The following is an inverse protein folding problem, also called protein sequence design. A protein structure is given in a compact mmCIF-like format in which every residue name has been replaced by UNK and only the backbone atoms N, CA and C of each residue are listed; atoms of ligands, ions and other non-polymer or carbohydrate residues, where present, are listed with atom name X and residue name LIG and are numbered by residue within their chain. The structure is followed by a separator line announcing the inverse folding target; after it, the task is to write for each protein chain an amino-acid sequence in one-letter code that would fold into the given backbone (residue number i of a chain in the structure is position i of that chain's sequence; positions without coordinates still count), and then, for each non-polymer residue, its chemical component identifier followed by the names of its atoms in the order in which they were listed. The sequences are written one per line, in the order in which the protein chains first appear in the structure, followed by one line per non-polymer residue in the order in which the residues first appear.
data_IF_302404255597
#
_entry.id   IF_302404255597
#
_cell.length_a   1.000
_cell.length_b   1.000
_cell.length_c   1.000
_cell.angle_alpha   90.00
_cell.angle_beta   90.00
_cell.angle_gamma   90.00
#
_symmetry.space_group_name_H-M   'P 1'
#
loop_
_entity.id
_entity.type
_entity.pdbx_description
1 polymer ?
#
# COMPACT_ATOMS: atom_id res chain seq x y z
N UNK A 1 23.00 -14.71 50.33
CA UNK A 1 21.54 -15.46 49.76
C UNK A 1 20.53 -14.41 50.17
N UNK A 2 20.40 -13.59 51.07
CA UNK A 2 19.21 -12.98 51.05
C UNK A 2 18.97 -11.44 50.69
N UNK A 3 20.20 -10.93 50.01
CA UNK A 3 20.57 -9.76 49.37
C UNK A 3 19.69 -9.91 48.13
N UNK A 4 19.51 -10.21 47.30
CA UNK A 4 19.19 -10.81 46.00
C UNK A 4 17.80 -11.03 45.96
N UNK A 5 16.85 -11.21 46.84
CA UNK A 5 15.84 -11.40 46.86
C UNK A 5 14.98 -9.99 47.44
N UNK A 6 15.70 -9.08 48.32
CA UNK A 6 15.13 -7.85 48.33
C UNK A 6 15.54 -6.73 47.21
N UNK A 7 16.79 -6.61 46.53
CA UNK A 7 16.84 -6.20 45.42
C UNK A 7 15.87 -6.50 44.39
N UNK A 8 15.59 -7.92 44.01
CA UNK A 8 14.48 -8.20 43.37
C UNK A 8 13.01 -7.56 43.49
N UNK A 9 12.67 -7.56 44.52
CA UNK A 9 11.64 -7.25 45.09
C UNK A 9 11.66 -5.49 45.21
N UNK A 10 12.64 -4.96 45.02
CA UNK A 10 12.57 -3.25 44.91
C UNK A 10 12.65 -3.12 43.51
N UNK A 11 13.35 -3.51 42.75
CA UNK A 11 13.03 -3.83 40.93
C UNK A 11 11.77 -4.38 40.79
N UNK A 12 10.97 -4.86 41.15
CA UNK A 12 9.28 -5.10 41.08
C UNK A 12 8.46 -4.18 41.82
N UNK A 13 9.00 -3.05 42.93
CA UNK A 13 8.16 -1.85 43.69
C UNK A 13 8.82 -0.87 42.96
N UNK A 14 9.92 -0.41 42.61
CA UNK A 14 10.45 0.64 41.82
C UNK A 14 9.71 0.95 40.61
N UNK A 15 8.93 0.18 39.79
CA UNK A 15 8.83 -0.09 38.51
C UNK A 15 7.38 0.60 38.50
N UNK A 16 6.86 1.22 39.32
CA UNK A 16 5.24 1.55 39.13
C UNK A 16 5.61 3.21 38.83
N UNK A 17 5.20 3.56 38.15
CA UNK A 17 4.89 4.95 37.51
C UNK A 17 3.85 5.53 37.82
N UNK A 18 3.80 6.12 39.04
CA UNK A 18 2.06 6.82 39.00
C UNK A 18 1.05 6.89 37.82
N UNK A 19 0.08 6.22 37.98
CA UNK A 19 -0.88 6.12 36.83
C UNK A 19 -1.44 7.65 36.43
N UNK A 20 -1.38 8.53 35.69
CA UNK A 20 -1.95 9.73 35.83
C UNK A 20 -3.10 9.65 34.48
N UNK A 21 -3.96 10.08 35.35
CA UNK A 21 -5.31 9.88 34.19
C UNK A 21 -5.53 11.12 33.28
N UNK A 22 -5.04 12.29 33.93
CA UNK A 22 -4.62 13.16 33.40
C UNK A 22 -3.77 13.42 31.99
N UNK A 23 -2.40 12.64 31.55
CA UNK A 23 -1.65 12.14 31.26
C UNK A 23 -2.14 11.59 29.96
N UNK A 24 -2.95 10.19 30.51
CA UNK A 24 -4.02 9.29 29.48
C UNK A 24 -4.58 9.96 28.53
N UNK A 25 -5.62 10.83 29.23
CA UNK A 25 -6.45 11.63 28.78
C UNK A 25 -5.86 12.18 27.01
N UNK A 26 -4.57 13.21 27.93
CA UNK A 26 -4.11 14.18 26.99
C UNK A 26 -3.25 13.17 25.70
N UNK A 27 -2.99 12.14 26.53
CA UNK A 27 -1.90 11.50 25.35
C UNK A 27 -3.43 10.72 24.29
N UNK A 28 -4.52 10.10 24.69
CA UNK A 28 -5.49 9.88 23.97
C UNK A 28 -5.92 10.82 22.88
N UNK A 29 -6.27 11.80 23.22
CA UNK A 29 -6.42 13.22 22.42
C UNK A 29 -5.57 13.37 21.64
N UNK A 30 -4.05 13.89 21.69
CA UNK A 30 -3.13 13.77 20.77
C UNK A 30 -3.46 12.35 19.80
N UNK A 31 -3.10 11.63 20.49
CA UNK A 31 -3.38 10.29 19.65
C UNK A 31 -4.63 9.90 18.79
N UNK A 32 -5.68 10.72 19.07
CA UNK A 32 -6.79 10.83 18.08
C UNK A 32 -6.51 11.67 17.14
N UNK A 33 -5.74 12.82 17.41
CA UNK A 33 -5.93 13.65 16.09
C UNK A 33 -4.81 13.17 15.57
N UNK A 34 -3.73 12.57 15.83
CA UNK A 34 -2.72 12.54 14.64
C UNK A 34 -3.11 10.62 14.53
N UNK A 35 -3.82 10.19 14.55
CA UNK A 35 -5.26 9.67 13.86
C UNK A 35 -5.68 9.86 12.77
N UNK A 36 -6.54 11.12 12.74
CA UNK A 36 -6.97 11.53 11.62
C UNK A 36 -5.81 12.15 10.83
N UNK A 37 -5.08 12.45 10.89
CA UNK A 37 -4.08 13.29 10.19
C UNK A 37 -3.06 11.66 9.13
N UNK A 38 -3.06 10.38 10.07
CA UNK A 38 -2.64 9.42 9.31
C UNK A 38 -3.54 8.97 7.83
N UNK A 39 -4.89 9.07 8.81
CA UNK A 39 -6.22 8.78 7.98
C UNK A 39 -6.04 9.44 6.86
N UNK A 40 -5.87 10.66 6.44
CA UNK A 40 -6.40 11.76 5.33
C UNK A 40 -4.50 11.35 4.66
N UNK A 41 -3.71 11.59 5.29
CA UNK A 41 -2.22 11.26 4.11
C UNK A 41 -2.44 10.11 3.68
N UNK A 42 -2.84 8.38 4.34
CA UNK A 42 -3.13 7.52 3.55
C UNK A 42 -4.54 8.12 2.59
N UNK A 43 -5.70 8.33 2.95
CA UNK A 43 -6.48 8.39 1.81
C UNK A 43 -5.93 9.66 0.50
N UNK A 44 -5.26 10.33 0.74
CA UNK A 44 -4.57 11.10 0.04
C UNK A 44 -3.38 10.76 -1.32
N UNK A 45 -2.36 10.26 -0.25
CA UNK A 45 -1.29 9.30 -0.90
C UNK A 45 -0.95 7.84 -1.10
N UNK A 46 -1.75 6.86 -0.38
CA UNK A 46 -1.47 5.65 -0.93
C UNK A 46 -1.93 5.11 -2.20
N UNK A 47 -1.48 3.98 -2.80
CA UNK A 47 -1.69 3.52 -4.14
C UNK A 47 -2.23 2.39 -4.07
N UNK A 48 -3.40 2.27 -2.92
CA UNK A 48 -3.61 0.68 -2.78
C UNK A 48 -4.47 0.24 -3.53
N UNK A 49 -5.12 -0.51 -4.15
CA UNK A 49 -5.97 -0.78 -4.63
C UNK A 49 -7.73 -1.10 -3.97
N UNK A 50 -7.50 -1.50 -2.62
CA UNK A 50 -8.02 -1.56 -1.37
C UNK A 50 -9.06 -0.81 -1.33
N UNK A 51 -10.50 -0.87 -0.57
CA UNK A 51 -11.06 0.47 -0.71
C UNK A 51 -10.48 1.37 1.27
N UNK A 52 -9.71 2.48 0.29
CA UNK A 52 -9.14 3.40 0.85
C UNK A 52 -10.11 4.20 2.01
N UNK A 53 -11.20 4.19 2.11
CA UNK A 53 -11.77 4.26 3.31
C UNK A 53 -11.79 3.74 4.39
N UNK A 54 -12.07 2.67 3.85
CA UNK A 54 -13.08 1.73 5.15
C UNK A 54 -11.51 1.08 6.21
N UNK A 55 -10.36 1.14 5.08
CA UNK A 55 -9.00 0.32 5.78
C UNK A 55 -8.51 1.47 6.93
N UNK A 56 -8.66 3.18 6.27
CA UNK A 56 -8.48 3.75 6.93
C UNK A 56 -8.91 4.36 8.09
N UNK A 57 -10.16 3.78 8.55
CA UNK A 57 -11.50 4.03 9.69
C UNK A 57 -10.61 2.70 10.84
N UNK A 58 -10.08 2.06 10.31
CA UNK A 58 -9.23 0.82 11.41
C UNK A 58 -8.20 1.67 12.25
N UNK A 59 -7.44 3.06 11.81
CA UNK A 59 -6.07 3.37 12.42
C UNK A 59 -6.39 4.44 13.42
N UNK A 60 -7.73 4.78 13.67
CA UNK A 60 -7.74 5.61 15.14
C UNK A 60 -7.98 4.58 15.87
N UNK A 61 -8.75 3.15 15.79
CA UNK A 61 -8.77 2.17 16.85
C UNK A 61 -7.64 1.44 17.07
N UNK A 62 -6.41 1.25 16.13
CA UNK A 62 -5.55 0.74 16.29
C UNK A 62 -4.51 1.51 17.32
N UNK A 63 -4.49 2.96 16.72
CA UNK A 63 -3.39 3.98 17.34
C UNK A 63 -4.06 3.93 19.25
N UNK A 64 -5.17 4.26 19.57
CA UNK A 64 -5.89 4.65 20.94
C UNK A 64 -5.91 3.15 21.42
N UNK A 65 -6.14 1.98 21.02
CA UNK A 65 -5.95 0.33 21.72
C UNK A 65 -4.66 0.60 21.86
N UNK A 66 -3.85 0.42 21.29
CA UNK A 66 -2.36 0.87 21.48
C UNK A 66 -2.26 1.63 22.32
N UNK A 67 -2.31 2.88 22.84
CA UNK A 67 -2.14 3.53 23.37
C UNK A 67 -2.37 3.07 24.47
N UNK A 68 -3.90 3.12 25.05
CA UNK A 68 -4.05 2.42 26.12
C UNK A 68 -3.82 1.31 27.06
N UNK A 69 -3.37 0.55 25.85
CA UNK A 69 -2.78 -0.83 26.57
C UNK A 69 -1.16 -0.77 27.06
N UNK A 70 -0.33 0.14 26.07
CA UNK A 70 0.98 0.30 26.85
C UNK A 70 0.42 1.51 28.13
N UNK A 71 -0.25 2.59 28.02
CA UNK A 71 -0.58 3.27 29.74
C UNK A 71 -0.77 2.28 30.67
N UNK A 72 -1.10 1.10 30.54
CA UNK A 72 -1.96 0.11 31.51
C UNK A 72 -0.51 -0.89 31.77
N UNK A 73 -0.18 -1.19 30.74
CA UNK A 73 1.05 -2.09 30.71
C UNK A 73 2.26 -1.55 31.69
N UNK A 74 2.29 -0.16 31.21
CA UNK A 74 4.07 0.52 32.06
C UNK A 74 3.67 0.53 33.28
N UNK A 75 2.64 0.79 33.80
CA UNK A 75 2.23 0.88 34.98
C UNK A 75 3.10 -0.37 36.16
N UNK A 76 2.91 -1.83 35.69
CA UNK A 76 3.59 -3.06 35.94
C UNK A 76 4.58 -3.84 35.39
N UNK A 77 5.35 -4.16 35.85
CA UNK A 77 6.21 -5.14 35.51
C UNK A 77 5.67 -6.96 34.89
N UNK A 78 4.62 -7.12 35.94
CA UNK A 78 4.13 -8.20 36.16
C UNK A 78 2.81 -8.01 34.79
N UNK A 79 2.18 -7.21 34.37
CA UNK A 79 0.73 -7.14 33.34
C UNK A 79 2.60 -7.30 31.96
N UNK A 80 3.49 -6.91 31.74
CA UNK A 80 4.32 -6.40 30.73
C UNK A 80 4.35 -7.44 30.24
N UNK A 81 4.69 -8.52 31.26
CA UNK A 81 5.60 -9.95 30.65
C UNK A 81 3.65 -11.03 30.27
N UNK A 82 3.06 -10.61 31.46
CA UNK A 82 2.06 -11.00 30.78
C UNK A 82 0.86 -10.64 29.73
N UNK A 83 1.18 -9.72 29.05
CA UNK A 83 1.04 -9.02 28.10
C UNK A 83 1.44 -10.01 26.95
N UNK A 84 3.36 -9.79 26.98
CA UNK A 84 4.13 -10.01 26.07
C UNK A 84 3.72 -11.97 25.85
N UNK A 85 3.20 -12.49 26.60
CA UNK A 85 3.20 -13.67 26.62
C UNK A 85 1.76 -14.27 25.67
N UNK A 86 0.80 -12.87 26.20
CA UNK A 86 -0.67 -13.48 25.72
C UNK A 86 -0.50 -13.16 24.07
N UNK A 87 0.33 -11.61 23.75
CA UNK A 87 0.74 -11.66 22.53
C UNK A 87 1.34 -12.48 21.79
N UNK A 88 2.12 -13.08 22.34
CA UNK A 88 3.04 -14.73 21.26
C UNK A 88 2.06 -15.75 20.87
N UNK A 89 0.73 -15.55 21.57
CA UNK A 89 -0.06 -17.07 21.38
C UNK A 89 -0.97 -15.99 20.01
N UNK A 90 -1.13 -15.08 19.76
CA UNK A 90 -2.13 -14.33 18.77
C UNK A 90 -1.36 -14.45 17.74
N UNK A 91 -2.42 -15.43 16.47
CA UNK A 91 -2.21 -15.97 14.98
C UNK A 91 -2.34 -14.72 13.95
N UNK A 92 -2.35 -14.14 13.40
CA UNK A 92 -3.09 -13.40 12.04
C UNK A 92 -2.91 -14.85 10.98
N UNK A 93 -4.11 -14.96 10.44
CA UNK A 93 -4.51 -16.00 9.58
C UNK A 93 -4.33 -15.29 7.96
N UNK A 94 -4.93 -13.91 8.11
CA UNK A 94 -4.94 -13.30 6.88
C UNK A 94 -3.86 -12.48 6.77
N UNK A 95 -3.57 -12.56 5.13
CA UNK A 95 -2.05 -12.09 5.08
C UNK A 95 -3.42 -10.89 4.60
N UNK A 96 -2.13 -9.66 4.89
CA UNK A 96 -2.16 -8.62 4.54
C UNK A 96 -1.87 -7.96 3.07
N UNK A 97 -2.61 -8.22 1.88
CA UNK A 97 -1.93 -8.47 0.62
C UNK A 97 -1.37 -7.04 0.44
N UNK A 98 -1.20 -5.78 1.19
CA UNK A 98 -0.89 -4.67 0.21
C UNK A 98 0.36 -4.40 1.53
N UNK A 99 1.53 -4.10 1.04
CA UNK A 99 2.73 -3.73 2.02
C UNK A 99 2.70 -2.21 2.10
N UNK A 100 1.93 -1.86 1.80
CA UNK A 100 1.58 -0.01 1.96
C UNK A 100 0.99 -0.38 3.06
N UNK A 101 -0.55 -1.07 3.13
CA UNK A 101 -1.18 -0.97 4.59
C UNK A 101 -0.92 -1.46 5.45
N UNK A 102 0.34 -2.63 5.61
CA UNK A 102 0.79 -2.83 6.51
C UNK A 102 2.03 -1.60 6.89
N UNK A 103 2.67 -1.06 6.44
CA UNK A 103 3.88 -0.23 7.10
C UNK A 103 2.41 1.13 8.15
N UNK A 104 1.29 1.59 7.43
CA UNK A 104 0.74 2.75 7.67
C UNK A 104 0.18 1.85 9.35
N UNK A 105 -0.45 0.35 9.51
CA UNK A 105 -0.85 -0.33 10.60
C UNK A 105 0.50 -0.05 11.99
N UNK A 106 2.10 -0.38 11.35
CA UNK A 106 3.11 -0.29 11.84
C UNK A 106 3.54 1.29 12.64
N UNK A 107 3.02 2.52 11.81
CA UNK A 107 3.06 3.80 12.20
C UNK A 107 1.92 4.29 13.77
N UNK A 108 0.70 3.60 13.14
CA UNK A 108 0.05 3.60 14.06
C UNK A 108 0.45 2.78 15.69
N UNK A 109 0.61 1.78 15.51
CA UNK A 109 1.21 0.78 16.42
C UNK A 109 2.14 1.70 17.11
N UNK A 110 3.45 1.65 16.40
CA UNK A 110 4.92 2.87 17.12
C UNK A 110 4.43 4.41 17.72
N UNK A 111 3.34 4.74 16.85
CA UNK A 111 2.85 6.41 17.60
C UNK A 111 2.06 5.88 19.02
N UNK A 112 1.02 5.19 19.05
CA UNK A 112 0.47 4.01 20.11
C UNK A 112 1.35 3.74 21.17
N UNK A 113 2.22 3.01 20.66
CA UNK A 113 3.27 2.87 21.91
C UNK A 113 4.46 4.12 22.61
N UNK A 114 4.63 5.41 21.92
CA UNK A 114 5.12 6.10 22.04
C UNK A 114 4.18 7.06 23.03
N UNK A 115 2.75 7.47 22.81
CA UNK A 115 1.78 8.06 23.42
C UNK A 115 1.68 6.89 24.83
N UNK A 116 1.46 6.07 24.54
CA UNK A 116 0.88 5.28 25.67
C UNK A 116 2.38 5.33 27.01
N UNK A 117 3.59 4.98 26.54
CA UNK A 117 5.34 5.54 26.89
C UNK A 117 4.89 6.71 27.99
N UNK A 118 4.05 7.84 27.27
CA UNK A 118 3.98 9.00 27.83
C UNK A 118 5.20 9.82 27.22
N UNK A 119 5.77 9.53 26.07
CA UNK A 119 6.92 10.31 24.74
C UNK A 119 6.40 11.29 24.05
N UNK A 120 5.34 11.73 24.60
CA UNK A 120 4.66 12.57 23.52
C UNK A 120 5.44 13.58 22.69
N UNK A 121 6.13 14.05 23.15
CA UNK A 121 7.25 14.95 22.33
C UNK A 121 7.81 13.95 21.13
N UNK A 122 8.59 13.44 21.42
CA UNK A 122 9.41 12.36 21.19
C UNK A 122 8.34 12.00 19.70
N UNK A 123 7.23 11.12 20.40
CA UNK A 123 6.50 10.62 19.21
C UNK A 123 5.38 11.50 18.26
N UNK A 124 5.59 12.95 18.68
CA UNK A 124 4.89 13.75 17.76
C UNK A 124 6.29 13.85 16.87
N UNK A 125 7.33 14.20 17.12
CA UNK A 125 8.08 14.73 16.32
C UNK A 125 9.19 13.31 15.25
N UNK A 126 8.71 12.39 16.03
CA UNK A 126 9.09 11.54 14.73
C UNK A 126 7.69 11.01 13.51
N UNK A 127 6.60 11.38 14.22
CA UNK A 127 5.55 10.89 13.46
C UNK A 127 5.85 12.08 12.48
N UNK A 128 5.85 13.42 12.36
CA UNK A 128 5.75 13.89 11.29
C UNK A 128 7.53 14.03 10.48
N UNK A 129 8.65 13.43 11.13
CA UNK A 129 9.46 13.25 10.09
C UNK A 129 9.46 12.07 9.06
N UNK A 130 8.68 11.16 9.99
CA UNK A 130 7.82 9.93 8.91
C UNK A 130 6.68 10.06 7.93
N UNK A 131 5.98 11.35 8.41
CA UNK A 131 5.29 11.55 7.21
C UNK A 131 5.60 12.31 6.29
N UNK A 132 6.47 13.11 6.75
CA UNK A 132 7.58 14.07 5.49
C UNK A 132 7.85 13.50 4.47
N UNK A 133 9.16 11.98 4.74
CA UNK A 133 9.44 11.02 4.22
C UNK A 133 8.96 10.43 3.29
N UNK A 134 7.80 9.72 4.05
CA UNK A 134 6.59 9.63 3.04
C UNK A 134 5.86 9.79 1.51
N UNK A 135 5.82 11.43 2.10
CA UNK A 135 5.36 12.55 1.05
C UNK A 135 6.24 12.58 0.08
N UNK A 136 7.45 12.40 0.55
CA UNK A 136 8.91 12.85 -0.19
C UNK A 136 8.84 11.53 -1.28
N UNK A 137 8.66 10.51 -0.96
CA UNK A 137 8.72 9.28 -1.83
C UNK A 137 7.35 9.66 -2.66
N UNK A 138 6.05 9.31 -1.91
CA UNK A 138 4.92 9.39 -2.93
C UNK A 138 4.90 10.38 -3.65
N UNK A 139 5.23 11.52 -3.38
CA UNK A 139 5.77 12.56 -4.63
C UNK A 139 6.45 12.22 -6.03
N UNK A 140 7.33 11.98 -5.78
CA UNK A 140 8.34 10.94 -7.31
C UNK A 140 7.63 10.02 -7.45
N UNK A 141 7.12 9.17 -7.13
CA UNK A 141 6.73 7.73 -7.29
C UNK A 141 5.10 8.41 -7.94
N UNK A 142 4.25 9.64 -7.59
CA UNK A 142 3.15 10.05 -8.82
C UNK A 142 3.59 10.65 -10.30
N UNK A 143 4.70 11.00 -10.16
CA UNK A 143 5.17 11.43 -10.86
C UNK A 143 5.93 10.35 -12.36
N UNK A 144 6.13 9.18 -11.88
CA UNK A 144 6.67 8.12 -12.50
C UNK A 144 5.38 6.82 -13.08
N UNK A 145 4.13 7.15 -12.50
CA UNK A 145 2.69 6.23 -12.84
C UNK A 145 2.80 6.19 -14.22
N UNK A 146 3.44 5.25 -14.92
CA UNK A 146 3.29 4.65 -16.06
C UNK A 146 1.66 3.49 -15.80
N UNK A 147 0.42 4.01 -15.98
CA UNK A 147 -0.22 3.30 -15.95
C UNK A 147 -0.42 1.99 -16.80
N UNK A 148 0.39 1.30 -16.22
CA UNK A 148 -0.08 0.02 -16.87
C UNK A 148 -1.14 -0.68 -16.85
N UNK A 149 -1.17 -0.24 -18.59
CA UNK A 149 -2.88 -0.14 -19.82
C UNK A 149 -1.93 -1.34 -20.45
N UNK A 150 -2.31 -2.35 -21.14
CA UNK A 150 -1.99 -3.35 -21.73
C UNK A 150 -3.28 -3.36 -22.91
N UNK A 151 -2.70 -3.30 -23.83
CA UNK A 151 -3.41 -3.54 -25.67
C UNK A 151 -3.20 -4.78 -26.13
N UNK A 152 -4.19 -5.78 -26.10
CA UNK A 152 -4.02 -7.16 -26.43
C UNK A 152 -4.59 -7.31 -27.77
N UNK A 153 -4.08 -7.47 -28.88
CA UNK A 153 -4.05 -7.11 -30.28
C UNK A 153 -4.06 -8.95 -30.83
N UNK A 154 -5.14 -9.58 -31.00
CA UNK A 154 -5.64 -11.20 -32.09
C UNK A 154 -5.73 -10.75 -33.47
N UNK A 155 -4.81 -11.78 -34.09
CA UNK A 155 -5.65 -11.73 -35.56
C UNK A 155 -5.29 -13.02 -35.92
N UNK A 156 -6.04 -13.17 -37.16
CA UNK A 156 -6.09 -14.43 -37.23
C UNK A 156 -5.53 -14.33 -38.81
N UNK A 157 -4.46 -15.28 -39.63
CA UNK A 157 -3.44 -15.47 -40.02
C UNK A 157 -3.86 -16.67 -40.91
N UNK A 158 -3.63 -16.50 -42.24
CA UNK A 158 -3.90 -17.16 -43.85
C UNK A 158 -2.57 -17.73 -44.22
N UNK A 159 -1.68 -16.71 -43.95
CA UNK A 159 -0.21 -17.41 -44.62
C UNK A 159 0.97 -16.87 -43.34
N UNK A 160 2.05 -17.55 -43.54
CA UNK A 160 3.00 -17.97 -43.07
C UNK A 160 3.95 -16.26 -43.29
N UNK A 161 4.03 -15.86 -44.52
CA UNK A 161 4.49 -14.82 -44.97
C UNK A 161 4.35 -13.46 -44.51
N UNK A 162 2.82 -13.39 -44.06
CA UNK A 162 2.12 -12.06 -43.14
C UNK A 162 2.70 -11.87 -41.78
N UNK A 163 3.35 -12.82 -41.01
CA UNK A 163 3.64 -12.49 -39.87
C UNK A 163 4.22 -11.57 -39.80
N UNK A 164 5.22 -11.25 -39.77
CA UNK A 164 6.48 -10.59 -40.08
C UNK A 164 6.24 -9.03 -40.03
N UNK A 165 5.65 -8.79 -41.37
CA UNK A 165 5.11 -7.80 -41.86
C UNK A 165 4.07 -7.05 -41.04
N UNK A 166 2.92 -7.77 -40.36
CA UNK A 166 2.06 -7.59 -39.49
C UNK A 166 2.32 -7.17 -38.07
N UNK A 167 3.28 -7.74 -37.69
CA UNK A 167 3.82 -7.35 -36.16
C UNK A 167 4.29 -5.92 -36.69
N UNK A 168 5.79 -5.61 -37.45
CA UNK A 168 6.08 -4.15 -38.11
C UNK A 168 4.87 -3.29 -38.37
N UNK A 169 3.88 -3.75 -39.31
CA UNK A 169 3.02 -2.29 -39.22
C UNK A 169 2.14 -2.20 -38.17
N UNK A 170 1.30 -3.57 -37.51
CA UNK A 170 0.87 -3.41 -35.93
C UNK A 170 2.01 -2.32 -34.63
N UNK A 171 2.64 -2.66 -34.85
CA UNK A 171 3.78 -1.52 -34.17
C UNK A 171 3.99 0.22 -34.63
N UNK A 172 3.94 0.32 -35.93
CA UNK A 172 4.32 1.55 -36.45
C UNK A 172 2.70 2.38 -36.11
N UNK A 173 1.64 1.72 -36.39
CA UNK A 173 0.64 2.45 -36.12
C UNK A 173 0.44 2.71 -34.60
N UNK A 174 0.51 1.88 -33.64
CA UNK A 174 0.89 1.86 -32.32
C UNK A 174 1.89 3.03 -32.12
N UNK A 175 3.02 3.22 -32.32
CA UNK A 175 4.13 4.28 -32.32
C UNK A 175 3.98 5.90 -33.14
N UNK A 176 2.48 5.98 -34.08
CA UNK A 176 2.32 7.29 -34.20
C UNK A 176 1.34 7.99 -32.89
N UNK A 177 0.44 7.15 -32.60
CA UNK A 177 -0.18 7.79 -31.31
C UNK A 177 -0.04 7.42 -30.21
N UNK A 178 1.11 7.07 -29.52
CA UNK A 178 1.40 6.11 -28.37
C UNK A 178 3.26 7.06 -27.89
N UNK A 179 3.05 8.05 -26.78
CA UNK A 179 4.37 8.40 -26.19
C UNK A 179 5.28 7.54 -26.08
N UNK A 180 4.80 6.22 -25.48
CA UNK A 180 5.67 4.95 -25.15
C UNK A 180 5.16 3.80 -25.13
N UNK A 181 5.69 2.84 -25.74
CA UNK A 181 5.10 1.44 -26.23
C UNK A 181 5.82 0.23 -25.60
N UNK A 182 5.89 -0.67 -25.28
CA UNK A 182 6.98 -1.80 -24.79
C UNK A 182 6.14 -3.02 -25.34
N UNK A 183 6.61 -4.05 -26.07
CA UNK A 183 5.78 -5.13 -26.28
C UNK A 183 6.32 -6.48 -24.91
N UNK A 184 4.80 -6.49 -24.39
CA UNK A 184 5.60 -7.25 -23.95
C UNK A 184 5.07 -9.35 -23.84
N UNK A 185 4.46 -9.35 -24.58
CA UNK A 185 4.05 -10.76 -25.29
C UNK A 185 3.63 -10.81 -26.36
N UNK A 186 4.21 -11.74 -27.47
CA UNK A 186 3.95 -12.39 -28.81
C UNK A 186 3.94 -13.66 -28.84
N UNK A 187 2.94 -14.26 -29.54
CA UNK A 187 2.27 -15.52 -29.08
C UNK A 187 1.97 -15.76 -30.99
N UNK A 188 3.08 -16.86 -31.06
CA UNK A 188 2.67 -17.11 -32.62
C UNK A 188 1.70 -18.71 -32.56
N UNK A 189 0.80 -18.74 -33.01
CA UNK A 189 -0.19 -19.89 -33.14
C UNK A 189 -0.38 -20.42 -34.51
N UNK A 190 -0.72 -21.30 -34.70
CA UNK A 190 -0.87 -21.99 -36.11
C UNK A 190 -1.74 -20.81 -37.37
N UNK A 191 -2.96 -20.66 -36.26
CA UNK A 191 -4.01 -20.14 -37.61
C UNK A 191 -3.87 -18.38 -36.55
N UNK A 192 -3.50 -17.76 -35.59
CA UNK A 192 -3.63 -16.34 -35.10
C UNK A 192 -2.23 -16.14 -34.04
N UNK A 193 -1.93 -14.89 -34.48
CA UNK A 193 -0.94 -14.20 -33.47
C UNK A 193 -1.75 -13.51 -32.51
N UNK A 194 -1.37 -13.68 -31.20
CA UNK A 194 -1.83 -13.11 -29.96
C UNK A 194 -0.58 -11.66 -29.79
N UNK A 195 -0.59 -10.41 -29.62
CA UNK A 195 0.17 -9.78 -29.34
C UNK A 195 -0.12 -8.66 -28.07
N UNK A 196 0.31 -8.75 -26.76
CA UNK A 196 0.16 -7.88 -25.69
C UNK A 196 1.11 -6.79 -25.52
N UNK A 197 0.88 -5.43 -25.94
CA UNK A 197 2.03 -4.23 -25.58
C UNK A 197 1.52 -3.51 -24.27
N UNK A 198 2.44 -3.05 -23.18
CA UNK A 198 1.97 -2.27 -22.40
C UNK A 198 2.15 -0.39 -22.70
N UNK A 199 1.11 -0.29 -22.91
CA UNK A 199 0.90 1.56 -23.68
C UNK A 199 0.45 2.26 -22.33
N UNK A 200 1.38 3.41 -22.72
CA UNK A 200 1.08 4.47 -21.75
C UNK A 200 0.16 5.51 -22.56
N UNK A 201 -1.05 5.82 -22.21
CA UNK A 201 -1.83 6.60 -22.83
C UNK A 201 -2.70 7.54 -21.87
N UNK A 202 -2.62 8.37 -21.91
CA UNK A 202 -3.18 9.63 -20.90
C UNK A 202 -4.79 10.10 -21.55
N UNK A 203 -5.50 9.84 -22.76
CA UNK A 203 -6.67 10.16 -23.21
C UNK A 203 -7.31 9.00 -23.57
N UNK A 204 -8.49 8.39 -23.06
CA UNK A 204 -9.28 7.28 -24.16
C UNK A 204 -9.51 7.65 -25.47
N UNK A 205 -9.71 9.22 -25.78
CA UNK A 205 -9.51 9.31 -27.26
C UNK A 205 -8.55 8.87 -28.21
N UNK A 206 -6.97 9.07 -27.39
CA UNK A 206 -5.88 8.35 -28.15
C UNK A 206 -6.33 6.51 -28.26
N UNK A 207 -7.01 5.75 -27.32
CA UNK A 207 -7.34 4.63 -27.63
C UNK A 207 -8.09 4.76 -28.38
N UNK A 208 -8.95 5.11 -28.71
CA UNK A 208 -9.83 5.15 -29.98
C UNK A 208 -9.63 5.26 -31.14
N UNK A 209 -8.70 6.26 -31.18
CA UNK A 209 -7.99 6.89 -32.44
C UNK A 209 -7.33 5.13 -33.18
N UNK A 210 -6.56 4.82 -31.85
CA UNK A 210 -5.49 3.43 -32.48
C UNK A 210 -6.41 2.80 -32.73
N UNK A 211 -7.74 1.99 -32.01
CA UNK A 211 -8.39 1.05 -32.53
C UNK A 211 -8.99 1.14 -33.67
N UNK A 212 -9.50 2.04 -34.10
CA UNK A 212 -10.11 2.64 -35.05
C UNK A 212 -8.54 2.68 -36.69
N UNK A 213 -7.51 2.63 -36.18
CA UNK A 213 -6.68 2.71 -37.63
C UNK A 213 -6.29 1.02 -37.37
N UNK A 214 -5.94 0.43 -36.41
CA UNK A 214 -5.98 -0.80 -37.11
C UNK A 214 -7.21 -1.65 -37.24
N UNK A 215 -8.31 -1.20 -36.79
CA UNK A 215 -9.67 -2.14 -37.35
C UNK A 215 -9.66 -1.45 -38.82
N UNK A 216 -9.16 0.02 -39.55
CA UNK A 216 -9.67 0.01 -40.77
C UNK A 216 -8.56 -0.60 -41.52
N UNK A 217 -7.65 -1.48 -41.06
CA UNK A 217 -5.98 -1.45 -42.06
C UNK A 217 -6.61 -3.02 -41.80
N UNK A 218 -7.22 -3.61 -40.87
CA UNK A 218 -7.56 -5.34 -40.46
C UNK A 218 -8.83 -5.41 -40.00
N UNK A 219 -9.89 -5.66 -40.57
CA UNK A 219 -10.95 -5.48 -40.50
C UNK A 219 -11.25 -6.71 -39.19
N UNK A 220 -10.91 -7.73 -39.36
CA UNK A 220 -10.81 -9.31 -38.89
C UNK A 220 -10.37 -8.91 -37.30
N UNK A 221 -9.23 -7.92 -37.00
CA UNK A 221 -8.13 -7.69 -35.92
C UNK A 221 -9.28 -7.54 -34.62
N UNK A 222 -9.04 -8.54 -33.76
CA UNK A 222 -9.70 -8.30 -31.98
C UNK A 222 -8.70 -7.42 -31.30
N UNK A 223 -9.26 -6.45 -30.82
CA UNK A 223 -8.62 -5.70 -29.46
C UNK A 223 -8.97 -5.55 -28.65
N UNK A 224 -8.34 -6.15 -27.43
CA UNK A 224 -8.92 -5.94 -26.00
C UNK A 224 -7.86 -4.74 -25.40
N UNK A 225 -8.25 -3.96 -24.39
CA UNK A 225 -8.35 -3.45 -24.04
C UNK A 225 -7.99 -3.29 -22.57
N UNK A 226 -7.14 -3.33 -21.77
CA UNK A 226 -6.70 -3.60 -20.10
C UNK A 226 -6.61 -2.83 -19.25
N UNK A 227 -6.99 -2.43 -18.10
CA UNK A 227 -6.51 -1.67 -17.44
C UNK A 227 -6.25 -2.15 -15.94
N UNK A 228 -5.09 -2.46 -15.64
CA UNK A 228 -4.55 -3.24 -14.77
C UNK A 228 -4.70 -2.54 -13.23
N UNK A 229 -4.77 -1.17 -13.49
CA UNK A 229 -5.33 -0.48 -11.93
C UNK A 229 -6.44 -0.68 -11.91
N UNK A 230 -7.20 -1.04 -12.33
CA UNK A 230 -9.32 -1.27 -11.79
C UNK A 230 -9.39 -2.06 -11.73
N UNK A 231 -8.09 -3.47 -11.96
CA UNK A 231 -8.98 -4.69 -11.80
C UNK A 231 -8.82 -5.43 -10.68
N UNK A 232 -9.85 -5.43 -9.83
CA UNK A 232 -9.35 -6.16 -8.09
C UNK A 232 -8.87 -7.84 -8.35
N UNK A 233 -7.56 -7.92 -7.55
CA UNK A 233 -6.81 -8.78 -7.73
C UNK A 233 -8.08 -10.07 -7.25
N UNK A 234 -8.13 -11.04 -7.66
CA UNK A 234 -9.27 -12.28 -7.33
C UNK A 234 -8.22 -13.10 -7.02
#
# INVERSE_FOLDING_TARGET
MPENLNSLKELFSSGSAPFSIGSLMLNLLVGAVISFILKFHYKRYSSTLNNREEFGNIFPFILLTTTLVISIVKSSLALSLGLVGALSIVRFRTPIKEPEELAYLFICIAVGLGLGANQTIPTILATIIILFIMYLTKTKQISNFEKNMFLSVEYNIESENEKKDLVKNINKIIGEDVLRYDLRRLDFKKNYIDITYQVNVNEIDMLEKIIHNLKKKYPTISVTYLDQNQVPSI
#
